data_IF_151477544467
#
_entry.id   IF_151477544467
#
_cell.length_a   1.000
_cell.length_b   1.000
_cell.length_c   1.000
_cell.angle_alpha   90.00
_cell.angle_beta   90.00
_cell.angle_gamma   90.00
#
_symmetry.space_group_name_H-M   'P 1'
#
loop_
_entity.id
_entity.type
_entity.pdbx_description
1 polymer ?
#
# COMPACT_ATOMS: atom_id res chain seq x y z
N UNK A 1 20.72 -43.18 14.33
CA UNK A 1 21.01 -41.99 14.57
C UNK A 1 20.65 -41.52 13.65
N UNK A 2 19.48 -41.04 12.94
CA UNK A 2 19.28 -39.74 11.99
C UNK A 2 19.03 -38.71 12.28
N UNK A 3 20.18 -38.31 11.77
CA UNK A 3 20.22 -36.60 12.14
C UNK A 3 19.31 -35.42 11.03
N UNK A 4 17.95 -35.59 11.07
CA UNK A 4 17.07 -34.88 10.57
C UNK A 4 17.86 -33.39 10.43
N UNK A 5 18.31 -32.78 9.31
CA UNK A 5 18.71 -30.80 9.42
C UNK A 5 16.99 -30.82 8.94
N UNK A 6 16.80 -29.22 10.06
CA UNK A 6 15.75 -28.89 9.81
C UNK A 6 16.21 -28.31 7.90
N UNK A 7 15.02 -28.47 7.01
CA UNK A 7 15.04 -27.78 5.50
C UNK A 7 14.78 -25.88 6.68
N UNK A 8 15.71 -24.90 6.48
CA UNK A 8 15.30 -23.93 6.90
C UNK A 8 14.52 -23.17 5.44
N UNK A 9 13.01 -23.00 5.49
CA UNK A 9 12.63 -22.08 4.79
C UNK A 9 13.20 -21.13 4.68
N UNK A 10 14.31 -20.95 3.51
CA UNK A 10 14.61 -19.43 2.99
C UNK A 10 13.51 -18.88 1.99
N UNK A 11 13.32 -17.13 2.44
CA UNK A 11 12.50 -16.52 1.68
C UNK A 11 12.98 -16.10 0.44
N UNK A 12 12.12 -17.02 -0.67
CA UNK A 12 12.24 -16.75 -1.72
C UNK A 12 12.65 -15.23 -2.81
N UNK A 13 11.06 -14.41 -2.47
CA UNK A 13 10.86 -13.46 -2.28
C UNK A 13 9.65 -12.50 -1.61
N UNK A 14 9.64 -11.36 -1.65
CA UNK A 14 8.55 -10.72 -1.28
C UNK A 14 7.94 -9.66 -2.41
N UNK A 15 6.80 -9.58 -2.39
CA UNK A 15 6.08 -8.82 -3.61
C UNK A 15 5.42 -7.33 -2.21
N UNK A 16 5.73 -6.11 -2.62
CA UNK A 16 5.08 -4.67 -2.08
C UNK A 16 4.64 -4.00 -2.63
N UNK A 17 3.32 -3.68 -1.95
CA UNK A 17 2.47 -2.48 -3.05
C UNK A 17 3.12 -1.56 -2.81
N UNK A 18 2.41 -0.76 -3.70
CA UNK A 18 3.47 1.23 -3.70
C UNK A 18 3.07 2.08 -2.89
N UNK A 19 1.53 2.34 -2.63
CA UNK A 19 1.05 3.13 -1.88
C UNK A 19 0.48 2.47 -0.61
N UNK A 20 0.72 3.32 0.71
CA UNK A 20 0.65 3.07 2.22
C UNK A 20 1.24 1.67 2.38
N UNK A 21 2.87 1.34 1.66
CA UNK A 21 3.05 0.38 1.94
C UNK A 21 4.64 0.32 1.94
N UNK A 22 4.98 1.12 0.81
CA UNK A 22 6.33 1.79 0.73
C UNK A 22 6.60 3.25 0.44
N UNK A 23 5.85 4.05 0.12
CA UNK A 23 5.32 5.36 0.15
C UNK A 23 4.09 5.44 1.16
N UNK A 24 4.59 6.46 2.35
CA UNK A 24 3.48 6.62 3.17
C UNK A 24 2.69 7.95 2.98
N UNK A 25 1.38 8.11 2.39
CA UNK A 25 1.43 9.76 2.40
C UNK A 25 0.05 9.94 3.32
N UNK A 26 0.16 9.17 4.55
CA UNK A 26 -0.52 9.16 5.50
C UNK A 26 -2.01 8.90 5.16
N UNK A 27 -3.02 8.94 6.04
CA UNK A 27 -4.82 8.60 5.79
C UNK A 27 -5.61 9.80 5.62
N UNK A 28 -4.13 10.62 4.75
CA UNK A 28 -5.57 11.84 4.27
C UNK A 28 -5.17 12.21 2.75
N UNK A 29 -3.88 10.78 2.23
CA UNK A 29 -3.95 10.74 0.54
C UNK A 29 -4.92 10.61 -0.27
N UNK A 30 -6.29 9.12 0.24
CA UNK A 30 -7.34 9.36 -0.56
C UNK A 30 -7.87 10.34 -0.44
N UNK A 31 -8.19 11.17 0.70
CA UNK A 31 -9.44 11.91 0.83
C UNK A 31 -9.30 13.07 -0.40
N UNK A 32 -8.25 13.81 0.07
CA UNK A 32 -8.22 14.87 -0.75
C UNK A 32 -7.59 14.49 -2.31
N UNK A 33 -7.36 13.47 -2.74
CA UNK A 33 -7.64 13.54 -3.87
C UNK A 33 -8.48 13.02 -4.55
N UNK A 34 -9.58 12.63 -3.51
CA UNK A 34 -11.41 12.64 -4.27
C UNK A 34 -11.48 14.00 -3.83
N UNK A 35 -11.50 14.50 -3.53
CA UNK A 35 -11.71 16.26 -3.29
C UNK A 35 -11.84 16.83 -4.22
N UNK A 36 -10.44 16.69 -4.19
CA UNK A 36 -9.89 17.66 -5.66
C UNK A 36 -10.29 17.16 -7.07
N UNK A 37 -10.39 15.57 -7.12
CA UNK A 37 -11.14 15.35 -8.55
C UNK A 37 -12.50 15.50 -8.93
N UNK A 38 -13.66 15.61 -7.59
CA UNK A 38 -14.98 16.03 -7.73
C UNK A 38 -14.82 17.73 -8.20
N UNK A 39 -13.99 18.04 -7.66
CA UNK A 39 -14.28 19.99 -8.01
C UNK A 39 -13.54 20.20 -9.30
N UNK A 40 -12.80 19.10 -9.53
CA UNK A 40 -12.25 19.59 -11.06
C UNK A 40 -13.16 19.09 -12.22
N UNK A 41 -14.05 17.68 -12.31
CA UNK A 41 -14.59 16.57 -12.78
C UNK A 41 -16.25 17.34 -12.97
N UNK A 42 -16.32 18.00 -11.67
CA UNK A 42 -18.17 18.14 -11.09
C UNK A 42 -18.45 19.95 -11.10
N UNK A 43 -17.40 20.41 -10.58
CA UNK A 43 -16.96 21.30 -9.84
C UNK A 43 -18.06 21.78 -8.40
N UNK A 44 -17.89 21.01 -8.20
CA UNK A 44 -18.68 20.46 -6.67
C UNK A 44 -17.88 20.70 -5.66
N UNK A 45 -18.03 21.70 -4.99
CA UNK A 45 -17.39 22.25 -3.78
C UNK A 45 -18.25 21.40 -2.24
N UNK A 46 -16.58 20.69 -1.90
CA UNK A 46 -17.09 20.19 -0.55
C UNK A 46 -16.80 21.34 0.65
N UNK A 47 -18.24 21.64 1.05
CA UNK A 47 -17.97 22.70 2.20
C UNK A 47 -18.11 21.98 3.46
#
# INVERSE_FOLDING_TARGET
MSNSTPARSEIQAVIFDWAGTIVDFGSFAPTSIFVEAFKQEFDFDLS
#
